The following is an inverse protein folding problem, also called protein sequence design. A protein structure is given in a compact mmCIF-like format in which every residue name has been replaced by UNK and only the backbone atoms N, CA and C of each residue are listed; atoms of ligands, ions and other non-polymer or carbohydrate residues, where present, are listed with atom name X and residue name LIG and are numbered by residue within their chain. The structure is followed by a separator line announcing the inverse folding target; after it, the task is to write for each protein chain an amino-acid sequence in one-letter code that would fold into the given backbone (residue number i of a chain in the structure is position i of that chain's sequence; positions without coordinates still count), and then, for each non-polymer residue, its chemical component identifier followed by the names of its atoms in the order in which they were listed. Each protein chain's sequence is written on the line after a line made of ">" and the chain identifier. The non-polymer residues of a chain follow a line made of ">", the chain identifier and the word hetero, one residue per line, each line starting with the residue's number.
data_IF_576400816060
#
_entry.id   IF_576400816060
#
_cell.length_a   1.000
_cell.length_b   1.000
_cell.length_c   1.000
_cell.angle_alpha   90.00
_cell.angle_beta   90.00
_cell.angle_gamma   90.00
#
_symmetry.space_group_name_H-M   'P 1'
#
loop_
_entity.id
_entity.type
_entity.pdbx_description
1 polymer ?
#
# COMPACT_ATOMS: atom_id res chain seq x y z
N UNK A 1 -36.26 -19.83 -0.76
CA UNK A 1 -35.18 -19.50 0.07
C UNK A 1 -34.39 -18.50 -1.15
N UNK A 2 -33.96 -17.55 -0.97
CA UNK A 2 -32.86 -16.45 -2.27
C UNK A 2 -31.88 -17.67 -2.17
N UNK A 3 -31.02 -17.74 -3.12
CA UNK A 3 -29.46 -18.65 -3.07
C UNK A 3 -28.66 -17.67 -2.76
N UNK A 4 -27.38 -18.07 -1.55
CA UNK A 4 -26.58 -17.02 -1.26
C UNK A 4 -25.63 -16.85 -2.75
N UNK A 5 -25.17 -15.58 -2.64
CA UNK A 5 -24.58 -15.06 -3.34
C UNK A 5 -22.81 -15.76 -3.43
N UNK A 6 -22.21 -15.30 -4.37
CA UNK A 6 -20.75 -15.00 -4.00
C UNK A 6 -20.42 -14.69 -3.33
N UNK A 7 -20.21 -13.21 -3.15
CA UNK A 7 -20.09 -12.27 -2.19
C UNK A 7 -20.60 -12.68 -0.91
N UNK A 8 -21.70 -13.26 -0.65
CA UNK A 8 -21.92 -13.55 0.75
C UNK A 8 -21.47 -14.49 1.23
N UNK A 9 -21.21 -15.92 0.64
CA UNK A 9 -20.37 -17.17 0.24
C UNK A 9 -18.53 -16.35 1.03
N UNK A 10 -18.08 -15.36 0.64
CA UNK A 10 -16.57 -14.70 0.80
C UNK A 10 -16.89 -13.97 1.80
N UNK A 11 -17.88 -12.89 1.92
CA UNK A 11 -18.16 -12.28 3.57
C UNK A 11 -17.87 -13.08 4.99
N UNK A 12 -18.95 -14.24 4.51
CA UNK A 12 -19.26 -14.86 5.98
C UNK A 12 -17.62 -15.38 6.43
N UNK A 13 -16.73 -15.74 5.05
CA UNK A 13 -15.45 -16.82 5.29
C UNK A 13 -14.75 -15.80 5.70
N UNK A 14 -14.59 -14.63 5.39
CA UNK A 14 -14.04 -13.19 5.49
C UNK A 14 -13.89 -13.02 7.34
N UNK A 15 -15.50 -13.49 7.87
CA UNK A 15 -15.82 -12.83 9.41
C UNK A 15 -15.42 -13.89 10.14
N UNK A 16 -14.96 -15.21 10.12
CA UNK A 16 -14.59 -16.49 10.44
C UNK A 16 -13.22 -15.91 10.55
N UNK A 17 -12.38 -15.61 9.75
CA UNK A 17 -11.07 -16.07 9.54
C UNK A 17 -10.26 -14.38 9.81
N UNK A 18 -10.61 -13.16 9.53
CA UNK A 18 -10.02 -11.89 9.68
C UNK A 18 -10.66 -10.93 10.97
N UNK A 19 -9.79 -10.38 11.40
CA UNK A 19 -9.40 -9.73 12.50
C UNK A 19 -10.69 -8.35 11.84
N UNK A 20 -12.19 -8.76 12.60
CA UNK A 20 -12.73 -7.27 12.05
C UNK A 20 -13.77 -7.79 10.77
N UNK A 21 -13.38 -8.83 10.54
CA UNK A 21 -13.94 -9.13 8.94
C UNK A 21 -13.29 -8.78 7.81
N UNK A 22 -12.36 -8.24 7.55
CA UNK A 22 -12.42 -7.54 6.49
C UNK A 22 -10.49 -6.97 7.06
N UNK A 23 -10.01 -6.20 6.09
CA UNK A 23 -8.60 -5.59 6.05
C UNK A 23 -8.90 -3.84 6.92
N UNK A 24 -9.95 -3.74 7.21
CA UNK A 24 -10.03 -2.31 8.27
C UNK A 24 -10.09 -1.21 7.41
N UNK A 25 -9.75 -0.75 6.31
CA UNK A 25 -9.82 0.02 5.50
C UNK A 25 -11.48 0.09 4.65
N UNK A 26 -11.95 -0.76 4.27
CA UNK A 26 -12.81 -0.18 3.24
C UNK A 26 -14.02 -1.01 3.96
N UNK A 27 -15.38 -1.16 3.17
CA UNK A 27 -16.91 -1.87 3.78
C UNK A 27 -15.96 -3.74 3.63
N UNK A 28 -16.57 -4.44 4.85
CA UNK A 28 -15.71 -5.43 4.44
C UNK A 28 -17.16 -6.66 3.92
N UNK A 29 -17.98 -6.06 3.51
CA UNK A 29 -19.22 -6.51 3.00
C UNK A 29 -19.06 -6.39 0.77
N UNK A 30 -17.55 -5.86 0.72
CA UNK A 30 -17.59 -5.89 -0.46
C UNK A 30 -16.23 -6.49 -0.75
N UNK A 31 -16.39 -7.25 -1.56
CA UNK A 31 -15.38 -8.27 -2.37
C UNK A 31 -14.79 -8.16 -3.49
N UNK A 32 -13.49 -7.41 -3.47
CA UNK A 32 -13.20 -7.10 -4.68
C UNK A 32 -12.56 -8.78 -5.75
N UNK A 33 -12.90 -8.94 -6.84
CA UNK A 33 -12.30 -9.97 -7.50
C UNK A 33 -11.21 -9.28 -8.63
N UNK A 34 -11.92 -8.08 -8.95
CA UNK A 34 -10.62 -7.58 -10.28
C UNK A 34 -10.49 -6.06 -10.49
N UNK A 35 -9.67 -5.57 -10.69
CA UNK A 35 -9.81 -4.13 -11.18
C UNK A 35 -8.73 -4.08 -12.88
N UNK A 36 -9.40 -2.86 -13.51
CA UNK A 36 -8.60 -2.64 -14.76
C UNK A 36 -8.90 -0.84 -14.87
N UNK A 37 -7.79 0.09 -14.60
CA UNK A 37 -7.73 1.45 -15.22
C UNK A 37 -7.77 1.80 -13.72
N UNK A 38 -8.90 2.62 -13.28
CA UNK A 38 -9.84 3.65 -12.75
C UNK A 38 -11.48 2.58 -12.30
N UNK A 39 -11.63 1.31 -12.88
CA UNK A 39 -12.58 0.54 -12.57
C UNK A 39 -12.22 -0.56 -11.41
N UNK A 40 -12.93 -1.29 -10.13
CA UNK A 40 -12.95 -2.94 -9.95
C UNK A 40 -14.20 -3.32 -10.34
N UNK A 41 -14.47 -4.40 -9.69
CA UNK A 41 -15.24 -5.85 -10.21
C UNK A 41 -15.41 -6.20 -8.52
N UNK A 42 -16.67 -6.38 -8.16
CA UNK A 42 -16.75 -7.24 -6.92
C UNK A 42 -17.06 -9.11 -7.14
N UNK A 43 -17.28 -9.71 -6.64
CA UNK A 43 -17.85 -11.28 -6.76
C UNK A 43 -18.69 -11.10 -6.97
N UNK A 44 -19.72 -10.22 -7.39
CA UNK A 44 -21.01 -10.49 -7.75
C UNK A 44 -20.79 -9.90 -9.46
N UNK A 45 -19.93 -9.97 -9.90
CA UNK A 45 -19.70 -9.01 -11.14
C UNK A 45 -20.12 -7.40 -11.25
N UNK A 46 -20.20 -6.57 -9.66
CA UNK A 46 -20.85 -5.12 -9.62
C UNK A 46 -19.45 -4.39 -10.03
N UNK A 47 -20.14 -3.21 -10.98
CA UNK A 47 -18.73 -2.89 -11.30
C UNK A 47 -18.47 -1.01 -10.08
N UNK A 48 -17.78 -1.07 -9.81
CA UNK A 48 -17.45 0.46 -9.41
C UNK A 48 -16.15 1.17 -10.00
N UNK A 49 -16.31 2.79 -9.79
CA UNK A 49 -15.06 3.23 -9.64
C UNK A 49 -14.14 3.42 -8.91
N UNK A 50 -12.64 3.30 -8.67
CA UNK A 50 -11.86 3.34 -7.42
C UNK A 50 -11.41 4.36 -7.76
N UNK A 51 -12.14 4.88 -6.25
CA UNK A 51 -11.54 6.40 -6.19
C UNK A 51 -10.54 6.08 -4.82
N UNK A 52 -9.99 4.87 -4.71
CA UNK A 52 -8.95 5.04 -3.55
C UNK A 52 -7.60 4.45 -3.91
N UNK A 53 -7.66 3.94 -4.99
CA UNK A 53 -7.06 3.43 -5.49
C UNK A 53 -5.67 2.71 -4.96
N UNK A 54 -5.67 1.54 -4.22
CA UNK A 54 -4.83 1.28 -3.18
C UNK A 54 -4.58 1.80 -2.09
N UNK A 55 -4.94 3.01 -1.52
CA UNK A 55 -4.35 3.74 -0.96
C UNK A 55 -3.69 4.84 -1.14
N UNK A 56 -3.32 5.29 -2.78
CA UNK A 56 -2.84 6.35 -2.97
C UNK A 56 -1.56 5.41 -4.30
N UNK A 57 -1.09 4.40 -4.16
CA UNK A 57 0.34 4.13 -4.76
C UNK A 57 0.14 3.53 -6.31
N UNK A 58 -1.58 3.26 -7.20
CA UNK A 58 -1.67 3.06 -8.13
C UNK A 58 -2.19 4.06 -9.17
N UNK A 59 -1.43 4.70 -9.47
CA UNK A 59 -1.63 6.20 -10.01
C UNK A 59 -1.70 5.59 -11.70
N UNK A 60 -1.40 4.97 -11.89
CA UNK A 60 -1.77 4.29 -13.57
C UNK A 60 -2.97 3.73 -13.35
N UNK A 61 -3.00 3.22 -12.42
CA UNK A 61 -4.71 2.74 -12.37
C UNK A 61 -4.29 0.74 -12.31
N UNK A 62 -5.81 0.45 -12.12
CA UNK A 62 -5.43 -1.61 -12.02
C UNK A 62 -4.89 -1.94 -13.36
N UNK A 63 -3.85 -3.07 -13.31
CA UNK A 63 -3.55 -3.93 -13.79
C UNK A 63 -3.05 -2.92 -15.41
N UNK A 64 -2.28 -2.15 -14.84
CA UNK A 64 -1.74 -1.24 -16.69
C UNK A 64 -0.48 -2.38 -17.55
N UNK A 65 -1.19 -2.41 -18.52
CA UNK A 65 -0.25 -3.34 -19.54
C UNK A 65 1.07 -3.36 -19.07
N UNK A 66 1.91 -1.98 -19.31
CA UNK A 66 3.16 -2.13 -19.15
C UNK A 66 3.82 -2.19 -17.87
N UNK A 67 3.55 -2.34 -17.33
CA UNK A 67 4.04 -2.68 -15.46
C UNK A 67 3.27 -4.27 -15.30
N UNK A 68 2.23 -4.73 -16.03
CA UNK A 68 2.31 -6.32 -16.16
C UNK A 68 2.82 -7.43 -16.73
N UNK A 69 3.10 -6.64 -17.70
CA UNK A 69 4.51 -7.11 -18.66
C UNK A 69 5.83 -6.95 -18.05
N UNK A 70 6.13 -6.12 -17.71
CA UNK A 70 7.08 -6.07 -16.61
C UNK A 70 7.39 -7.08 -15.28
N UNK A 71 6.68 -7.09 -15.01
CA UNK A 71 6.56 -7.84 -13.67
C UNK A 71 6.13 -8.80 -13.77
N UNK A 72 5.85 -9.70 -14.81
CA UNK A 72 5.69 -10.96 -15.88
C UNK A 72 6.94 -11.30 -16.07
N UNK A 73 7.36 -10.38 -16.73
CA UNK A 73 8.97 -10.90 -17.38
C UNK A 73 9.70 -11.44 -15.83
N UNK A 74 9.77 -10.09 -14.81
CA UNK A 74 10.67 -10.56 -13.94
C UNK A 74 10.45 -12.22 -13.11
N UNK A 75 8.59 -12.36 -12.74
CA UNK A 75 8.50 -13.51 -12.01
C UNK A 75 9.08 -14.72 -12.65
N UNK A 76 9.62 -14.75 -13.71
CA UNK A 76 10.80 -15.79 -14.50
C UNK A 76 11.91 -15.65 -13.92
N UNK A 77 12.24 -14.73 -13.11
CA UNK A 77 13.49 -14.44 -12.54
C UNK A 77 13.75 -14.78 -11.07
N UNK A 78 12.37 -14.67 -10.21
CA UNK A 78 12.42 -14.29 -9.09
C UNK A 78 12.09 -12.68 -8.48
N UNK A 79 11.78 -12.81 -7.07
CA UNK A 79 11.19 -11.34 -6.93
C UNK A 79 12.06 -11.14 -5.54
N UNK A 80 12.63 -11.95 -4.45
CA UNK A 80 13.02 -11.85 -3.52
C UNK A 80 14.27 -12.53 -3.12
N UNK A 81 14.96 -11.20 -3.11
CA UNK A 81 16.66 -11.08 -2.86
C UNK A 81 17.25 -10.61 -1.58
N UNK A 82 17.63 -11.64 -0.41
CA UNK A 82 17.87 -10.83 0.56
C UNK A 82 19.38 -10.21 -0.12
N UNK A 83 20.21 -9.45 -1.28
CA UNK A 83 20.78 -8.72 -1.62
C UNK A 83 20.62 -7.82 -3.15
N UNK A 84 21.60 -6.76 -3.01
CA UNK A 84 21.19 -6.10 -3.86
C UNK A 84 21.27 -6.41 -5.33
N UNK A 85 20.17 -5.24 -6.07
CA UNK A 85 19.42 -6.01 -7.78
C UNK A 85 19.73 -4.91 -8.35
N UNK A 86 19.81 -4.71 -9.54
CA UNK A 86 19.67 -4.23 -10.93
C UNK A 86 18.29 -2.89 -10.12
N UNK A 87 17.43 -3.97 -10.27
CA UNK A 87 16.52 -3.14 -10.61
C UNK A 87 16.06 -2.10 -9.62
N UNK A 88 16.16 -2.32 -7.95
CA UNK A 88 16.79 -1.45 -7.02
C UNK A 88 17.65 -0.41 -7.57
N UNK A 89 18.39 -0.93 -8.26
CA UNK A 89 19.62 0.52 -8.04
C UNK A 89 19.20 1.65 -9.03
N UNK A 90 18.88 1.02 -10.19
CA UNK A 90 17.87 2.11 -10.91
C UNK A 90 16.78 2.87 -10.28
N UNK A 91 15.60 2.19 -9.89
CA UNK A 91 14.89 3.03 -9.49
C UNK A 91 15.72 3.90 -8.58
N UNK A 92 16.27 3.70 -7.72
CA UNK A 92 16.94 4.39 -7.02
C UNK A 92 17.84 5.89 -7.74
N UNK A 93 18.07 5.79 -8.97
CA UNK A 93 18.75 6.35 -9.68
C UNK A 93 17.83 7.65 -9.79
N UNK A 94 16.93 6.68 -10.62
CA UNK A 94 15.01 7.80 -11.19
C UNK A 94 14.37 8.42 -10.07
N UNK A 95 14.85 7.97 -8.84
CA UNK A 95 13.94 8.79 -7.80
C UNK A 95 15.15 10.33 -7.62
N UNK A 96 16.23 10.05 -7.29
CA UNK A 96 17.32 10.74 -7.25
C UNK A 96 17.33 11.83 -8.38
N UNK A 97 17.42 11.36 -9.38
CA UNK A 97 17.14 12.42 -10.13
C UNK A 97 15.97 13.03 -10.14
N UNK A 98 14.55 12.69 -10.14
CA UNK A 98 13.69 13.37 -10.14
C UNK A 98 13.25 14.18 -9.12
N UNK A 99 13.32 13.61 -8.10
CA UNK A 99 13.36 14.57 -6.42
C UNK A 99 15.07 15.29 -5.78
N UNK A 100 14.30 16.78 -6.19
CA UNK A 100 15.57 17.56 -5.82
C UNK A 100 16.72 17.77 -4.40
N UNK A 101 15.71 16.95 -3.40
CA UNK A 101 16.38 16.54 -2.08
C UNK A 101 16.54 15.52 -1.42
N UNK A 102 16.41 14.50 -2.89
CA UNK A 102 16.61 13.01 -2.89
C UNK A 102 18.45 12.61 -2.91
N UNK A 103 18.95 12.97 -2.32
CA UNK A 103 20.60 11.99 -2.29
C UNK A 103 20.89 10.60 -2.90
N UNK A 104 20.17 10.01 -1.52
CA UNK A 104 20.26 8.64 -1.46
C UNK A 104 18.60 8.33 -1.11
N UNK A 105 18.51 6.85 -1.81
CA UNK A 105 16.92 6.30 -0.77
C UNK A 105 17.41 4.77 -0.39
N UNK A 106 16.12 4.76 0.28
CA UNK A 106 16.37 3.70 1.37
C UNK A 106 14.71 2.79 1.27
N UNK A 107 14.60 1.60 0.69
CA UNK A 107 13.53 0.88 0.83
C UNK A 107 13.24 0.35 1.70
N UNK A 108 11.77 0.14 2.25
CA UNK A 108 11.08 0.09 2.86
C UNK A 108 10.15 -1.54 2.57
N UNK A 109 8.83 -1.69 3.29
CA UNK A 109 7.87 -2.78 3.02
C UNK A 109 6.48 -1.28 2.77
N UNK A 110 6.58 -0.60 4.05
CA UNK A 110 5.20 -0.04 3.90
C UNK A 110 5.61 1.58 4.53
N UNK A 111 4.71 2.24 4.39
CA UNK A 111 5.00 3.96 4.55
C UNK A 111 4.63 4.13 6.37
N UNK A 112 4.32 3.11 6.87
CA UNK A 112 4.60 3.09 8.30
C UNK A 112 5.86 2.88 8.69
N UNK A 113 6.95 1.81 7.76
CA UNK A 113 7.95 1.71 8.13
C UNK A 113 9.02 2.72 7.82
N UNK A 114 8.69 4.06 6.44
CA UNK A 114 9.31 4.30 6.02
C UNK A 114 9.17 6.11 7.32
N UNK A 115 8.13 6.56 7.59
CA UNK A 115 7.81 7.08 8.49
C UNK A 115 8.45 6.96 9.89
N UNK A 116 8.23 5.86 10.31
CA UNK A 116 9.26 5.53 11.42
C UNK A 116 10.75 5.71 10.97
N UNK A 117 11.49 5.05 10.45
CA UNK A 117 12.81 5.31 9.73
C UNK A 117 12.93 7.05 10.25
N UNK A 118 12.30 7.61 9.21
CA UNK A 118 12.50 9.08 9.11
C UNK A 118 12.03 10.02 10.75
N UNK A 119 11.15 9.60 11.11
CA UNK A 119 11.90 10.13 12.52
C UNK A 119 12.76 9.98 13.21
N UNK A 120 13.32 8.35 13.55
CA UNK A 120 14.69 7.52 13.94
C UNK A 120 16.01 8.34 13.65
N UNK A 121 16.04 8.45 11.97
CA UNK A 121 16.73 9.29 11.75
C UNK A 121 16.99 10.90 11.90
N UNK A 122 16.01 11.86 11.89
CA UNK A 122 15.50 13.16 12.33
C UNK A 122 16.39 12.76 13.64
N UNK A 123 15.45 12.02 14.63
CA UNK A 123 16.38 12.34 16.03
C UNK A 123 17.85 11.90 16.49
N UNK A 124 18.05 11.10 15.43
CA UNK A 124 19.65 10.39 15.74
C UNK A 124 20.88 11.23 15.23
N UNK A 125 20.17 12.21 14.13
CA UNK A 125 20.82 13.60 13.34
C UNK A 125 20.95 14.86 13.87
N UNK A 126 19.66 15.04 14.57
CA UNK A 126 19.60 16.33 15.03
C UNK A 126 19.98 16.08 16.96
N UNK A 127 19.65 15.05 17.52
CA UNK A 127 20.21 14.90 19.02
C UNK A 127 18.78 15.34 20.02
N UNK A 128 18.06 15.16 18.89
CA UNK A 128 16.33 15.53 19.60
C UNK A 128 15.73 14.79 19.88
N UNK A 129 15.03 14.65 20.39
CA UNK A 129 13.92 13.40 21.30
C UNK A 129 12.16 14.10 20.48
N UNK A 130 11.94 14.99 20.59
CA UNK A 130 10.60 15.55 20.20
C UNK A 130 10.55 15.44 18.69
N UNK A 131 9.57 14.95 18.20
CA UNK A 131 8.89 14.98 16.48
C UNK A 131 7.69 15.72 16.68
N UNK A 132 7.55 17.01 15.81
CA UNK A 132 6.33 17.83 15.66
C UNK A 132 5.85 16.85 14.62
N UNK A 133 4.61 16.99 14.74
CA UNK A 133 3.19 16.64 13.43
C UNK A 133 2.06 17.03 13.93
N UNK A 134 1.07 17.50 12.45
CA UNK A 134 0.22 17.96 12.55
C UNK A 134 -0.98 17.04 12.91
N UNK A 135 -2.14 16.95 13.84
CA UNK A 135 -2.99 16.54 14.33
C UNK A 135 -4.03 16.29 12.98
N UNK A 136 -4.85 15.15 13.01
CA UNK A 136 -4.97 14.52 11.84
C UNK A 136 -4.40 14.04 10.87
N UNK A 137 -3.12 14.17 10.90
CA UNK A 137 -2.15 13.98 9.77
C UNK A 137 -2.21 12.06 9.84
N UNK A 138 -2.20 11.03 9.48
CA UNK A 138 -1.33 10.17 9.22
C UNK A 138 -0.51 9.81 8.60
N UNK A 139 0.85 9.10 9.85
CA UNK A 139 1.73 8.66 9.13
C UNK A 139 2.32 7.27 9.75
N UNK A 140 0.89 6.36 9.57
CA UNK A 140 1.21 4.87 9.44
C UNK A 140 0.78 4.43 11.01
N UNK A 141 1.16 3.36 11.14
CA UNK A 141 0.80 2.70 12.61
C UNK A 141 1.74 2.30 13.62
N UNK A 142 3.10 3.15 13.56
CA UNK A 142 3.68 3.28 14.38
C UNK A 142 3.43 3.64 16.32
N UNK A 143 3.84 3.23 17.35
CA UNK A 143 2.95 3.80 18.92
C UNK A 143 3.12 5.63 18.14
N UNK A 144 4.41 5.78 17.57
CA UNK A 144 4.79 7.46 18.07
C UNK A 144 3.88 7.91 16.58
N UNK A 145 3.24 7.66 15.65
CA UNK A 145 2.81 7.78 14.86
C UNK A 145 1.52 8.05 15.46
N UNK A 146 0.71 7.10 15.82
CA UNK A 146 -0.74 7.16 15.94
C UNK A 146 -1.21 8.00 16.13
N UNK A 147 -0.85 8.59 17.50
CA UNK A 147 -1.40 9.79 18.41
C UNK A 147 -1.99 10.75 18.00
N UNK A 148 -3.13 11.39 18.17
CA UNK A 148 -3.94 12.57 17.41
C UNK A 148 -4.31 12.28 15.76
N UNK A 149 -4.96 11.22 16.11
CA UNK A 149 -4.95 10.87 14.21
C UNK A 149 -6.33 11.21 13.87
N UNK A 150 -7.36 11.42 14.85
CA UNK A 150 -8.72 12.02 14.58
C UNK A 150 -8.93 12.88 15.67
N UNK A 151 -10.13 14.12 15.13
CA UNK A 151 -10.41 14.65 15.96
C UNK A 151 -11.35 14.43 17.26
#
# INVERSE_FOLDING_TARGET
>A
MAKETAQESWVKRAKAVLAGGGFGNFDPNIIIREGRGARVRDENGVEYIDYLIGSGPLILGHAHPEVMNSVGEQLKNGTSFFASNSSAISLAEEICSAVVCAERVRYVSTGTEADMYAMRLARAYTGRDIILKFEGGFHGMSADALMSLAP
#
